data_IF_145457182296
#
_entry.id   IF_145457182296
#
_cell.length_a   1.000
_cell.length_b   1.000
_cell.length_c   1.000
_cell.angle_alpha   90.00
_cell.angle_beta   90.00
_cell.angle_gamma   90.00
#
_symmetry.space_group_name_H-M   'P 1'
#
loop_
_entity.id
_entity.type
_entity.pdbx_description
1 polymer ?
#
# COMPACT_ATOMS: atom_id res chain seq x y z
N UNK A 1 -10.59 56.85 54.85
CA UNK A 1 -10.65 56.10 53.87
C UNK A 1 -9.28 54.63 54.00
N UNK A 2 -8.01 55.30 54.15
CA UNK A 2 -7.20 54.29 53.62
C UNK A 2 -6.95 52.98 54.85
N UNK A 3 -7.34 53.39 56.53
CA UNK A 3 -7.39 52.10 57.19
C UNK A 3 -8.15 50.94 56.90
N UNK A 4 -9.32 51.49 56.40
CA UNK A 4 -11.08 50.87 56.17
C UNK A 4 -10.13 49.34 55.26
N UNK A 5 -9.26 50.05 54.01
CA UNK A 5 -8.97 49.40 52.42
C UNK A 5 -7.70 48.23 53.04
N UNK A 6 -7.34 49.16 53.92
CA UNK A 6 -5.77 47.93 54.35
C UNK A 6 -6.34 46.95 55.22
N UNK A 7 -7.62 47.23 56.54
CA UNK A 7 -8.30 45.99 56.91
C UNK A 7 -9.29 45.02 56.31
N UNK A 8 -9.68 45.66 55.30
CA UNK A 8 -10.01 44.74 54.19
C UNK A 8 -9.00 43.55 53.07
N UNK A 9 -8.26 44.09 52.58
CA UNK A 9 -7.07 44.01 52.45
C UNK A 9 -6.33 42.85 53.17
N UNK A 10 -6.35 42.49 54.06
CA UNK A 10 -6.26 42.14 55.48
C UNK A 10 -7.10 40.52 55.83
N UNK A 11 -8.18 40.95 56.10
CA UNK A 11 -9.39 39.95 55.71
C UNK A 11 -9.35 39.11 55.14
N UNK A 12 -9.16 39.42 53.55
CA UNK A 12 -9.46 39.00 52.27
C UNK A 12 -8.44 38.06 52.19
N UNK A 13 -7.21 38.40 52.53
CA UNK A 13 -5.73 37.63 52.42
C UNK A 13 -5.89 35.98 53.60
N UNK A 14 -6.71 36.55 54.25
CA UNK A 14 -7.00 35.27 55.71
C UNK A 14 -8.03 34.28 54.89
N UNK A 15 -9.04 34.84 54.10
CA UNK A 15 -10.14 34.02 53.76
C UNK A 15 -9.45 33.08 52.65
N UNK A 16 -8.45 33.34 51.60
CA UNK A 16 -7.84 33.07 50.80
C UNK A 16 -7.06 32.00 51.13
N UNK A 17 -6.02 32.23 52.03
CA UNK A 17 -5.45 31.32 52.85
C UNK A 17 -6.07 29.71 53.22
N UNK A 18 -7.00 30.29 54.11
CA UNK A 18 -7.46 29.03 55.26
C UNK A 18 -8.71 27.91 53.64
N UNK A 19 -9.27 29.10 53.06
CA UNK A 19 -9.78 28.43 51.39
C UNK A 19 -8.23 27.24 50.70
N UNK A 20 -7.77 27.62 50.41
CA UNK A 20 -6.45 27.18 50.13
C UNK A 20 -6.11 25.83 50.82
N UNK A 21 -5.72 25.89 52.10
CA UNK A 21 -5.70 25.34 53.02
C UNK A 21 -6.22 23.99 53.20
N UNK A 22 -7.93 24.15 53.19
CA UNK A 22 -9.11 23.10 53.24
C UNK A 22 -9.31 22.56 51.75
N UNK A 23 -8.82 22.81 50.78
CA UNK A 23 -8.12 22.46 49.54
C UNK A 23 -7.37 22.07 48.94
N UNK A 24 -5.95 22.32 49.69
CA UNK A 24 -4.53 22.34 49.05
C UNK A 24 -4.81 20.25 48.64
N UNK A 25 -5.45 19.97 49.33
CA UNK A 25 -5.00 18.42 49.10
C UNK A 25 -5.81 17.94 47.49
N UNK A 26 -6.75 18.18 47.36
CA UNK A 26 -7.65 18.83 45.87
C UNK A 26 -6.86 19.50 44.61
N UNK A 27 -6.14 20.27 45.51
CA UNK A 27 -5.47 21.26 44.35
C UNK A 27 -4.27 20.58 43.87
N UNK A 28 -3.68 19.28 44.63
CA UNK A 28 -2.39 18.78 44.80
C UNK A 28 -2.71 17.71 44.12
N UNK A 29 -3.41 17.07 44.41
CA UNK A 29 -4.22 16.06 43.83
C UNK A 29 -4.71 16.35 42.11
N UNK A 30 -5.48 17.18 41.61
CA UNK A 30 -5.41 17.95 40.62
C UNK A 30 -4.33 17.79 39.55
N UNK A 31 -3.50 18.78 40.40
CA UNK A 31 -1.96 19.08 39.34
C UNK A 31 -1.16 17.54 39.18
N UNK A 32 -1.61 16.71 40.45
CA UNK A 32 -0.43 15.41 39.83
C UNK A 32 -1.29 14.75 38.87
N UNK A 33 -2.46 14.35 39.17
CA UNK A 33 -3.20 13.97 38.13
C UNK A 33 -3.48 14.79 36.59
N UNK A 34 -3.38 15.94 36.31
CA UNK A 34 -3.31 16.42 35.01
C UNK A 34 -1.73 16.52 34.25
N UNK A 35 -0.82 16.61 35.35
CA UNK A 35 0.75 16.15 35.14
C UNK A 35 0.81 14.18 34.19
N UNK A 36 0.24 13.75 35.42
CA UNK A 36 0.31 12.07 35.00
C UNK A 36 -0.52 11.73 33.53
N UNK A 37 -1.45 12.96 33.23
CA UNK A 37 -2.29 12.35 32.30
C UNK A 37 -1.30 13.00 30.93
N UNK A 38 -1.02 14.70 31.35
CA UNK A 38 0.00 14.71 29.73
C UNK A 38 1.48 13.76 29.78
N UNK A 39 1.69 13.66 30.91
CA UNK A 39 2.95 12.90 30.68
C UNK A 39 2.61 11.68 30.27
N UNK A 40 2.08 10.86 30.73
CA UNK A 40 1.55 9.57 30.02
C UNK A 40 1.25 9.60 28.77
N UNK A 41 0.58 10.49 28.53
CA UNK A 41 -0.10 11.00 26.64
C UNK A 41 0.95 11.20 26.06
N UNK A 42 2.27 11.91 26.52
CA UNK A 42 3.19 12.21 25.80
C UNK A 42 4.18 10.92 25.95
N UNK A 43 4.18 10.37 27.05
CA UNK A 43 5.21 9.11 26.67
C UNK A 43 4.23 7.89 25.48
N UNK A 44 3.18 7.66 25.96
CA UNK A 44 2.62 7.07 24.36
C UNK A 44 2.60 7.28 23.24
N UNK A 45 2.13 9.03 22.67
CA UNK A 45 2.61 9.18 21.64
C UNK A 45 3.83 9.22 20.86
N UNK A 46 5.04 9.36 21.71
CA UNK A 46 6.36 9.35 21.80
C UNK A 46 6.53 7.84 21.00
N UNK A 47 6.12 7.06 22.14
CA UNK A 47 6.35 5.49 21.75
C UNK A 47 6.12 4.91 20.41
N UNK A 48 4.64 5.37 20.00
CA UNK A 48 4.13 5.15 18.68
C UNK A 48 4.98 5.76 17.53
N UNK A 49 5.38 7.11 18.26
CA UNK A 49 6.41 7.37 16.76
C UNK A 49 7.62 6.93 16.95
N UNK A 50 8.07 6.60 17.89
CA UNK A 50 9.50 5.56 17.62
C UNK A 50 8.91 4.01 16.58
N UNK A 51 8.12 3.72 16.96
CA UNK A 51 7.65 2.30 16.21
C UNK A 51 7.66 2.43 14.70
N UNK A 52 6.98 3.92 14.91
CA UNK A 52 6.80 4.35 13.04
C UNK A 52 8.10 4.86 12.04
N UNK A 53 8.65 5.19 13.25
CA UNK A 53 10.43 5.98 12.31
C UNK A 53 10.81 4.45 12.39
N UNK A 54 11.12 3.42 13.17
CA UNK A 54 12.37 2.40 13.12
C UNK A 54 11.25 1.62 11.82
N UNK A 55 10.08 1.22 11.64
CA UNK A 55 9.61 0.52 10.22
C UNK A 55 9.60 1.30 8.81
N UNK A 56 9.94 2.53 8.98
CA UNK A 56 10.16 3.75 7.89
C UNK A 56 11.41 3.35 7.76
N UNK A 57 12.39 3.28 8.66
CA UNK A 57 13.98 3.28 8.27
C UNK A 57 14.50 1.43 7.85
N UNK A 58 13.37 0.01 8.31
CA UNK A 58 13.29 -0.92 8.31
C UNK A 58 12.73 -1.15 6.69
N UNK A 59 12.04 0.46 6.19
CA UNK A 59 11.07 -0.27 4.39
C UNK A 59 12.80 0.28 3.92
N UNK A 60 13.10 1.94 4.14
CA UNK A 60 14.27 2.42 3.67
C UNK A 60 15.62 1.34 3.21
N UNK A 61 15.80 0.32 4.29
CA UNK A 61 16.78 -0.59 4.31
C UNK A 61 16.53 -1.56 3.31
N UNK A 62 15.36 -2.28 3.46
CA UNK A 62 15.03 -3.06 1.66
C UNK A 62 15.50 -2.67 0.64
N UNK A 63 14.40 -2.05 0.46
CA UNK A 63 14.42 -0.55 -0.87
C UNK A 63 15.64 -0.27 -0.92
N UNK A 64 16.81 -0.23 -0.09
CA UNK A 64 18.23 0.27 -0.63
C UNK A 64 18.93 -1.05 -0.90
N UNK A 65 19.12 -1.90 -0.16
CA UNK A 65 18.98 -3.65 -0.50
C UNK A 65 18.98 -3.86 -1.98
N UNK A 66 17.53 -3.81 -2.56
CA UNK A 66 17.06 -4.23 -4.22
C UNK A 66 17.84 -3.13 -5.03
N UNK A 67 18.13 -1.83 -4.80
CA UNK A 67 18.43 -0.44 -5.40
C UNK A 67 20.23 -1.76 -5.67
N UNK A 68 20.68 -1.67 -4.49
CA UNK A 68 22.01 -2.56 -4.78
C UNK A 68 22.17 -3.99 -5.50
N UNK A 69 20.77 -4.38 -5.66
CA UNK A 69 21.02 -5.85 -6.34
C UNK A 69 21.39 -6.69 -5.29
N UNK A 70 21.42 -6.80 -3.88
CA UNK A 70 21.33 -7.17 -2.92
C UNK A 70 19.92 -8.24 -2.55
N UNK A 71 19.32 -8.86 -3.40
CA UNK A 71 18.40 -9.68 -3.31
C UNK A 71 17.88 -10.47 -2.23
N UNK A 72 18.88 -11.38 -1.97
CA UNK A 72 19.21 -12.46 -0.80
C UNK A 72 18.57 -11.49 0.64
N UNK A 73 19.44 -10.32 0.68
CA UNK A 73 19.17 -9.57 2.18
C UNK A 73 18.19 -8.83 1.69
N UNK A 74 17.81 -8.23 0.92
CA UNK A 74 16.11 -7.28 0.20
C UNK A 74 15.25 -8.71 1.05
N UNK A 75 15.14 -9.63 0.47
CA UNK A 75 14.30 -10.75 1.13
C UNK A 75 14.28 -11.37 2.15
N UNK A 76 15.50 -11.33 3.13
CA UNK A 76 14.99 -11.51 4.54
C UNK A 76 14.72 -10.45 5.09
N UNK A 77 14.97 -9.21 5.05
CA UNK A 77 14.61 -7.85 5.66
C UNK A 77 12.82 -7.68 5.27
N UNK A 78 12.48 -7.80 4.40
CA UNK A 78 11.20 -8.13 3.46
C UNK A 78 10.22 -8.82 4.47
N UNK A 79 10.56 -10.03 5.34
CA UNK A 79 10.41 -10.79 5.93
C UNK A 79 10.05 -10.15 7.22
N UNK A 80 10.46 -9.53 7.99
CA UNK A 80 10.46 -8.52 9.10
C UNK A 80 9.38 -7.85 8.69
N UNK A 81 9.21 -7.38 7.65
CA UNK A 81 8.06 -6.25 7.61
C UNK A 81 6.64 -6.48 6.82
N UNK A 82 6.86 -8.33 6.84
CA UNK A 82 5.29 -9.25 5.77
C UNK A 82 3.95 -8.65 6.42
N UNK A 83 3.85 -8.22 7.97
CA UNK A 83 2.50 -7.75 8.83
C UNK A 83 1.90 -6.37 8.98
N UNK A 84 3.34 -6.03 7.92
CA UNK A 84 3.09 -3.97 7.78
C UNK A 84 2.49 -3.56 6.69
N UNK A 85 2.13 -2.68 6.38
CA UNK A 85 1.36 -1.61 5.23
C UNK A 85 2.34 -1.17 4.15
N UNK A 86 3.72 -1.27 4.46
CA UNK A 86 4.76 -1.69 3.40
C UNK A 86 5.08 -3.02 2.63
N UNK A 87 4.21 -4.18 3.38
CA UNK A 87 4.72 -5.66 2.69
C UNK A 87 3.97 -5.78 1.69
N UNK A 88 3.24 -5.20 0.76
CA UNK A 88 2.75 -5.51 -0.52
C UNK A 88 3.09 -4.78 -1.94
N UNK A 89 4.23 -3.95 -1.07
CA UNK A 89 5.11 -2.62 -1.51
C UNK A 89 6.42 -3.26 -1.78
N UNK A 90 6.88 -3.52 -0.39
CA UNK A 90 8.21 -4.39 -0.77
C UNK A 90 7.91 -5.62 -1.67
N UNK A 91 7.08 -6.27 -1.48
CA UNK A 91 6.89 -7.55 -2.58
C UNK A 91 7.13 -7.08 -4.13
N UNK A 92 6.14 -5.64 -4.29
CA UNK A 92 6.42 -5.37 -5.67
C UNK A 92 7.65 -4.90 -6.26
N UNK A 93 8.43 -4.39 -5.57
CA UNK A 93 9.92 -4.08 -5.22
C UNK A 93 10.76 -4.84 -6.10
N UNK A 94 10.45 -6.06 -4.66
CA UNK A 94 11.43 -7.18 -4.59
C UNK A 94 11.73 -7.98 -5.70
N UNK A 95 10.14 -8.13 -6.47
CA UNK A 95 9.53 -9.06 -7.50
C UNK A 95 10.19 -8.45 -9.06
N UNK A 96 10.48 -6.86 -8.54
CA UNK A 96 10.58 -5.99 -10.14
C UNK A 96 12.09 -6.25 -10.44
N UNK A 97 12.65 -6.32 -8.98
CA UNK A 97 14.14 -6.48 -9.02
C UNK A 97 15.09 -7.95 -9.11
N UNK A 98 13.93 -8.94 -8.55
CA UNK A 98 14.11 -10.43 -9.17
C UNK A 98 14.21 -10.43 -10.50
N UNK A 99 13.23 -9.72 -11.06
CA UNK A 99 13.31 -9.82 -12.65
C UNK A 99 14.11 -9.37 -13.55
N UNK A 100 14.60 -8.42 -13.42
CA UNK A 100 15.68 -7.54 -13.62
C UNK A 100 17.01 -8.41 -12.81
N UNK A 101 16.85 -8.99 -12.46
CA UNK A 101 18.34 -10.29 -12.50
C UNK A 101 17.76 -11.28 -13.12
N UNK A 102 17.03 -11.67 -13.49
CA UNK A 102 16.58 -12.39 -14.59
C UNK A 102 15.91 -13.81 -13.93
N UNK A 103 15.91 -13.68 -12.46
CA UNK A 103 15.14 -14.63 -11.95
C UNK A 103 13.33 -14.46 -11.38
N UNK A 104 12.69 -15.06 -12.81
CA UNK A 104 11.62 -14.82 -12.83
C UNK A 104 11.02 -15.87 -11.69
N UNK A 105 11.63 -16.87 -11.66
CA UNK A 105 10.39 -17.78 -10.09
C UNK A 105 10.48 -17.16 -9.22
N UNK A 106 11.80 -16.08 -8.75
CA UNK A 106 11.67 -15.74 -7.61
C UNK A 106 10.61 -14.85 -7.80
N UNK A 107 10.33 -14.08 -8.46
CA UNK A 107 9.22 -13.07 -8.67
C UNK A 107 7.56 -13.41 -8.64
N UNK A 108 7.90 -14.61 -9.21
CA UNK A 108 6.37 -14.85 -9.34
C UNK A 108 6.42 -15.40 -7.74
N UNK A 109 7.27 -16.47 -7.10
CA UNK A 109 7.09 -17.08 -5.63
C UNK A 109 6.86 -15.61 -4.54
N UNK A 110 7.51 -14.75 -4.73
CA UNK A 110 7.22 -13.41 -4.24
C UNK A 110 6.04 -12.96 -4.19
N UNK A 111 5.22 -12.52 -5.62
CA UNK A 111 3.88 -12.19 -5.87
C UNK A 111 3.18 -13.19 -5.34
N UNK A 112 2.98 -14.42 -5.61
CA UNK A 112 2.22 -15.16 -5.34
C UNK A 112 2.16 -15.04 -3.71
N UNK A 113 3.16 -15.32 -2.73
CA UNK A 113 2.81 -15.02 -1.60
C UNK A 113 2.38 -13.45 -0.90
N UNK A 114 2.20 -12.78 -1.75
CA UNK A 114 2.10 -11.12 -1.55
C UNK A 114 0.56 -10.90 -1.02
N UNK A 115 0.08 -10.12 -0.26
CA UNK A 115 -1.44 -9.70 -0.14
C UNK A 115 -1.66 -8.48 0.64
N UNK A 116 -2.72 -7.77 0.28
CA UNK A 116 -3.32 -6.49 0.43
C UNK A 116 -4.38 -6.39 0.79
N UNK A 117 -4.82 -6.13 1.75
CA UNK A 117 -6.32 -5.41 1.88
C UNK A 117 -6.66 -4.15 1.33
N UNK A 118 -5.80 -3.27 0.57
CA UNK A 118 -5.89 -2.09 -0.23
C UNK A 118 -6.66 -2.97 -1.82
N UNK A 119 -7.79 -3.10 -2.30
CA UNK A 119 -8.16 -3.49 -3.13
C UNK A 119 -7.54 -3.41 -4.73
N UNK A 120 -7.24 -1.93 -5.10
CA UNK A 120 -6.46 -1.64 -6.13
C UNK A 120 -5.18 -1.92 -6.05
N UNK A 121 -4.00 -2.08 -4.54
CA UNK A 121 -3.05 -3.03 -4.71
C UNK A 121 -2.61 -4.24 -4.80
N UNK A 122 -4.13 -4.99 -4.31
CA UNK A 122 -4.39 -6.51 -4.40
C UNK A 122 -4.65 -6.75 -6.36
N UNK A 123 -5.41 -5.94 -6.93
CA UNK A 123 -5.41 -6.01 -7.85
C UNK A 123 -4.27 -5.78 -8.40
N UNK A 124 -2.90 -4.67 -8.77
CA UNK A 124 -1.34 -5.15 -9.14
C UNK A 124 -0.97 -6.02 -9.10
N UNK A 125 -0.86 -6.49 -7.93
CA UNK A 125 -0.05 -7.90 -7.47
C UNK A 125 -0.60 -8.87 -8.49
N UNK A 126 -1.77 -9.20 -8.17
CA UNK A 126 -2.81 -10.01 -9.07
C UNK A 126 -2.30 -10.12 -10.55
N UNK A 127 -2.21 -8.89 -11.28
CA UNK A 127 -2.05 -9.03 -12.74
C UNK A 127 -0.96 -8.88 -12.90
N UNK A 128 0.25 -8.64 -12.22
CA UNK A 128 1.98 -9.00 -12.43
C UNK A 128 1.96 -10.08 -12.36
N UNK A 129 1.54 -11.18 -11.42
CA UNK A 129 1.58 -12.24 -10.66
C UNK A 129 1.15 -13.00 -12.20
N UNK A 130 -0.30 -12.47 -12.65
CA UNK A 130 -0.63 -13.09 -13.91
C UNK A 130 0.48 -13.37 -15.04
N UNK A 131 0.45 -12.12 -15.35
CA UNK A 131 1.39 -12.35 -16.27
C UNK A 131 3.13 -12.76 -16.39
N UNK A 132 3.15 -12.63 -15.62
CA UNK A 132 4.68 -13.13 -15.02
C UNK A 132 4.32 -14.80 -15.19
N UNK A 133 3.39 -15.42 -14.64
CA UNK A 133 3.00 -16.66 -15.05
C UNK A 133 2.78 -16.90 -16.95
N UNK A 134 1.60 -16.30 -17.48
CA UNK A 134 2.03 -16.49 -18.85
C UNK A 134 3.59 -16.44 -19.24
N UNK A 135 3.81 -15.72 -19.04
CA UNK A 135 5.23 -15.70 -19.43
C UNK A 135 6.53 -16.70 -19.11
N UNK A 136 5.98 -17.86 -18.12
CA UNK A 136 6.58 -19.03 -17.51
C UNK A 136 5.69 -20.06 -18.01
N UNK A 137 5.07 -19.45 -18.91
CA UNK A 137 4.07 -21.10 -19.47
C UNK A 137 2.95 -21.75 -18.90
N UNK A 138 2.44 -20.69 -17.99
CA UNK A 138 1.75 -21.27 -16.36
C UNK A 138 0.49 -20.42 -16.81
N UNK A 139 -0.10 -20.19 -18.41
CA UNK A 139 -1.10 -19.71 -18.57
C UNK A 139 -2.93 -19.85 -18.20
N UNK A 140 -2.98 -21.80 -17.70
CA UNK A 140 -3.96 -22.17 -17.41
C UNK A 140 -3.84 -21.23 -15.97
N UNK A 141 -2.80 -21.14 -14.75
CA UNK A 141 -3.12 -20.70 -13.77
C UNK A 141 -3.25 -18.82 -13.81
N UNK A 142 -2.81 -18.39 -15.05
CA UNK A 142 -3.06 -16.87 -14.97
C UNK A 142 -4.58 -16.91 -15.28
N UNK A 143 -5.35 -17.63 -15.96
CA UNK A 143 -6.33 -17.54 -16.28
C UNK A 143 -7.78 -17.90 -15.13
N UNK A 144 -7.28 -18.69 -14.17
CA UNK A 144 -8.22 -19.19 -12.99
C UNK A 144 -7.43 -17.82 -12.20
N UNK A 145 -6.26 -17.16 -11.59
CA UNK A 145 -5.86 -16.22 -11.25
C UNK A 145 -6.89 -14.63 -11.65
N UNK A 146 -6.94 -14.42 -12.70
CA UNK A 146 -7.29 -13.70 -13.41
C UNK A 146 -9.26 -13.63 -13.82
N UNK A 147 -10.10 -14.85 -13.29
CA UNK A 147 -11.38 -15.41 -13.06
C UNK A 147 -11.96 -14.32 -12.69
N UNK A 148 -13.19 -13.69 -13.15
CA UNK A 148 -13.94 -12.36 -12.89
C UNK A 148 -13.63 -10.85 -12.71
N UNK A 149 -12.13 -10.66 -13.20
CA UNK A 149 -11.25 -9.55 -13.64
C UNK A 149 -12.01 -8.89 -15.08
N UNK A 150 -12.89 -7.73 -15.13
CA UNK A 150 -12.89 -7.34 -16.70
C UNK A 150 -12.48 -6.31 -16.47
N UNK A 151 -11.53 -5.25 -15.88
CA UNK A 151 -10.15 -4.46 -16.46
C UNK A 151 -9.49 -4.60 -17.67
N UNK A 152 -9.55 -3.40 -18.48
CA UNK A 152 -8.67 -3.79 -19.65
C UNK A 152 -7.47 -4.68 -19.89
N UNK A 153 -6.46 -4.64 -18.19
CA UNK A 153 -5.67 -5.31 -18.22
C UNK A 153 -5.64 -6.63 -17.68
N UNK A 154 -6.78 -6.66 -16.96
CA UNK A 154 -7.33 -8.34 -16.63
C UNK A 154 -7.22 -9.21 -18.21
N UNK A 155 -8.09 -8.55 -19.00
CA UNK A 155 -8.89 -8.89 -20.70
C UNK A 155 -7.35 -9.15 -21.04
N UNK A 156 -6.72 -7.92 -21.34
CA UNK A 156 -5.34 -8.23 -22.39
C UNK A 156 -4.74 -9.47 -21.81
N UNK A 157 -4.08 -9.65 -20.44
CA UNK A 157 -3.56 -10.99 -19.88
C UNK A 157 -4.01 -11.80 -20.13
N UNK A 158 -5.59 -12.15 -20.07
CA UNK A 158 -6.19 -13.75 -20.21
C UNK A 158 -6.17 -13.39 -22.14
N UNK A 159 -5.88 -12.49 -22.72
CA UNK A 159 -6.02 -12.60 -24.29
C UNK A 159 -4.38 -13.61 -24.66
N UNK A 160 -3.58 -12.62 -23.62
CA UNK A 160 -2.47 -13.48 -23.44
C UNK A 160 -2.39 -14.41 -23.56
N UNK A 161 -2.85 -14.98 -22.61
CA UNK A 161 -2.69 -16.45 -21.63
C UNK A 161 -3.26 -17.37 -22.68
N UNK A 162 -4.42 -16.82 -22.98
CA UNK A 162 -4.98 -18.07 -24.09
C UNK A 162 -4.32 -18.03 -25.65
N UNK A 163 -3.68 -16.85 -26.17
CA UNK A 163 -2.51 -16.79 -26.89
C UNK A 163 -1.69 -17.69 -26.58
N UNK A 164 -1.52 -18.17 -25.88
CA UNK A 164 0.29 -18.97 -24.99
C UNK A 164 -0.26 -20.38 -25.39
N UNK A 165 -1.89 -20.63 -25.18
CA UNK A 165 -2.57 -21.95 -24.87
C UNK A 165 -3.26 -22.62 -26.61
N UNK A 166 -3.13 -21.62 -27.73
CA UNK A 166 -3.06 -22.15 -28.95
C UNK A 166 -4.42 -21.89 -28.85
N UNK A 167 -5.03 -20.85 -28.04
CA UNK A 167 -6.71 -20.50 -28.05
C UNK A 167 -7.09 -19.08 -28.55
N UNK A 168 -7.28 -19.32 -30.03
CA UNK A 168 -6.89 -18.25 -31.08
C UNK A 168 -7.97 -17.44 -31.05
N UNK A 169 -9.18 -18.41 -31.09
CA UNK A 169 -10.58 -17.85 -30.77
C UNK A 169 -11.13 -16.90 -29.47
N UNK A 170 -10.65 -17.33 -28.48
CA UNK A 170 -10.86 -16.59 -27.04
C UNK A 170 -10.06 -15.72 -26.50
N UNK A 171 -8.65 -15.70 -27.35
CA UNK A 171 -7.75 -14.54 -27.41
C UNK A 171 -8.18 -13.50 -27.81
N UNK A 172 -8.40 -13.80 -29.13
CA UNK A 172 -9.36 -12.48 -30.03
C UNK A 172 -10.30 -11.82 -29.02
N UNK A 173 -11.30 -12.39 -28.21
CA UNK A 173 -12.42 -12.19 -27.71
C UNK A 173 -12.28 -11.54 -26.42
N UNK A 174 -11.32 -11.94 -25.73
CA UNK A 174 -10.43 -11.05 -24.64
C UNK A 174 -9.93 -10.12 -25.18
N UNK A 175 -9.16 -9.94 -26.43
CA UNK A 175 -8.47 -8.31 -26.45
C UNK A 175 -9.48 -7.58 -26.97
N UNK A 176 -10.39 -7.92 -28.08
CA UNK A 176 -11.15 -7.08 -28.25
C UNK A 176 -12.35 -6.73 -27.15
N UNK A 177 -12.57 -7.43 -26.59
CA UNK A 177 -13.22 -6.66 -25.13
C UNK A 177 -12.54 -5.79 -24.08
N UNK A 178 -11.17 -6.28 -24.70
CA UNK A 178 -10.20 -5.06 -23.12
C UNK A 178 -10.31 -3.57 -24.18
N UNK A 179 -10.19 -3.34 -25.55
CA UNK A 179 -10.24 -2.39 -26.52
C UNK A 179 -11.34 -1.67 -25.98
N UNK A 180 -12.65 -1.96 -26.21
CA UNK A 180 -13.74 -1.75 -25.82
C UNK A 180 -14.04 -1.17 -24.52
N UNK A 181 -13.68 -1.40 -23.61
CA UNK A 181 -12.96 -1.21 -22.22
C UNK A 181 -12.17 0.19 -22.12
N UNK A 182 -11.12 -0.01 -23.19
CA UNK A 182 -9.48 0.93 -22.90
C UNK A 182 -10.27 1.94 -23.64
N UNK A 183 -9.54 3.19 -22.74
CA UNK A 183 -9.27 4.55 -23.34
C UNK A 183 -9.31 4.70 -24.64
N UNK A 184 -9.39 5.55 -25.93
CA UNK A 184 -8.97 5.37 -27.28
C UNK A 184 -7.77 5.94 -26.86
N UNK A 185 -7.20 7.05 -26.23
CA UNK A 185 -6.01 7.93 -25.94
C UNK A 185 -5.25 6.91 -24.93
N UNK A 186 -5.60 5.82 -24.55
CA UNK A 186 -4.47 5.15 -23.88
C UNK A 186 -3.53 4.77 -24.84
N UNK A 187 -2.32 4.74 -23.58
CA UNK A 187 -1.06 4.64 -24.61
C UNK A 187 -1.01 3.03 -25.04
N UNK A 188 -1.67 1.86 -24.23
CA UNK A 188 -1.33 0.76 -24.44
C UNK A 188 -2.07 0.15 -25.37
N UNK A 189 -3.51 0.99 -26.11
CA UNK A 189 -4.21 0.95 -27.15
C UNK A 189 -3.69 0.16 -28.52
N UNK A 190 -2.30 0.80 -29.37
CA UNK A 190 -1.79 0.33 -30.29
C UNK A 190 -0.99 -1.28 -30.31
N UNK A 191 -0.81 -1.30 -29.13
CA UNK A 191 -0.20 -2.92 -28.36
C UNK A 191 -1.17 -3.69 -28.79
N UNK A 192 -2.12 -3.60 -28.09
CA UNK A 192 -3.67 -4.18 -27.75
C UNK A 192 -4.00 -4.76 -29.08
N UNK A 193 -4.40 -3.48 -30.19
CA UNK A 193 -4.74 -4.17 -31.41
C UNK A 193 -3.51 -5.04 -32.18
N UNK A 194 -2.22 -4.21 -32.21
CA UNK A 194 -1.88 -5.30 -32.78
C UNK A 194 -1.70 -6.97 -32.50
N UNK A 195 -2.13 -7.02 -31.18
CA UNK A 195 -2.21 -8.57 -30.63
C UNK A 195 -3.40 -8.88 -31.06
N UNK A 196 -4.50 -8.16 -31.26
CA UNK A 196 -5.25 -8.16 -31.51
C UNK A 196 -5.43 -9.03 -33.57
N UNK A 197 -4.61 -8.01 -33.59
CA UNK A 197 -4.53 -8.19 -35.41
C UNK A 197 -3.86 -9.64 -35.61
N UNK A 198 -2.80 -9.91 -34.20
CA UNK A 198 -1.84 -11.17 -34.35
C UNK A 198 -2.98 -12.95 -34.21
N UNK A 199 -4.07 -12.34 -33.88
CA UNK A 199 -5.20 -13.81 -33.17
C UNK A 199 -5.98 -13.75 -34.62
N UNK A 200 -6.07 -12.84 -35.46
CA UNK A 200 -6.84 -12.82 -36.98
C UNK A 200 -8.11 -11.39 -36.37
N UNK A 201 -7.45 -11.00 -35.19
CA UNK A 201 -8.66 -9.61 -35.11
C UNK A 201 -8.69 -8.57 -36.47
N UNK A 202 -9.43 -7.87 -36.60
CA UNK A 202 -9.69 -6.34 -36.87
C UNK A 202 -9.69 -5.49 -35.64
N UNK A 203 -8.95 -3.85 -35.62
CA UNK A 203 -9.35 -3.18 -34.78
C UNK A 203 -10.88 -2.67 -35.87
N UNK A 204 -11.73 -1.88 -34.71
CA UNK A 204 -12.85 -1.56 -35.08
C UNK A 204 -12.33 0.05 -35.20
N UNK A 205 -12.46 0.72 -36.44
CA UNK A 205 -12.44 2.28 -36.75
C UNK A 205 -13.05 3.73 -36.20
N UNK A 206 -14.48 3.06 -35.51
CA UNK A 206 -14.91 3.61 -34.41
C UNK A 206 -14.13 4.47 -33.27
N UNK A 207 -12.89 3.87 -33.02
CA UNK A 207 -12.48 4.35 -31.53
C UNK A 207 -11.39 5.23 -31.98
N UNK A 208 -10.99 5.74 -33.51
CA UNK A 208 -10.51 6.67 -34.10
C UNK A 208 -10.38 7.88 -33.70
N UNK A 209 -11.51 8.14 -33.77
CA UNK A 209 -12.89 9.39 -34.48
C UNK A 209 -13.94 9.94 -33.18
N UNK A 210 -13.12 10.54 -32.05
CA UNK A 210 -13.44 11.28 -31.26
C UNK A 210 -12.32 12.13 -30.54
#
# INVERSE_FOLDING_TARGET
MALDELLDEHEQGEKVRTWLKENALGLVGGLVLGLALIGGGKWWTQRQHEARVALGEAYDQVVRAIEAGDLEQASREAGDLAGTAYAPLLALALAKGQLEAGDRDAAIDTLRAASSDDPGLAAIIRHRLARLLVDAGQAEEALSLLAGADDPGALETRGDAHFALGRGEQARTEYEQALRRLDVAAPQRMLLELKLGQVGGTPDPAGTES
#
